data_IF_691340136458
#
_entry.id   IF_691340136458
#
_cell.length_a   1.000
_cell.length_b   1.000
_cell.length_c   1.000
_cell.angle_alpha   90.00
_cell.angle_beta   90.00
_cell.angle_gamma   90.00
#
_symmetry.space_group_name_H-M   'P 1'
#
loop_
_entity.id
_entity.type
_entity.pdbx_description
1 polymer ?
#
# COMPACT_ATOMS: atom_id res chain seq x y z
N UNK A 1 7.23 -5.07 -36.82
CA UNK A 1 6.35 -4.17 -36.53
C UNK A 1 5.38 -5.34 -35.58
N UNK A 2 5.14 -5.16 -34.54
CA UNK A 2 4.51 -5.99 -33.30
C UNK A 2 3.17 -5.61 -33.82
N UNK A 3 2.17 -6.02 -34.39
CA UNK A 3 0.59 -5.78 -35.14
C UNK A 3 -0.25 -6.04 -32.79
N UNK A 4 -0.39 -5.24 -32.17
CA UNK A 4 -0.84 -5.15 -31.01
C UNK A 4 -2.77 -5.36 -31.64
N UNK A 5 -3.17 -6.53 -30.75
CA UNK A 5 -4.36 -6.25 -30.87
C UNK A 5 -5.31 -5.36 -29.63
N UNK A 6 -5.69 -4.39 -30.47
CA UNK A 6 -6.37 -3.37 -29.31
C UNK A 6 -7.94 -3.75 -29.49
N UNK A 7 -8.92 -3.69 -28.41
CA UNK A 7 -10.42 -3.60 -28.24
C UNK A 7 -10.85 -2.52 -28.40
N UNK A 8 -12.03 -2.89 -29.84
CA UNK A 8 -13.10 -1.84 -30.18
C UNK A 8 -14.00 -1.37 -28.93
N UNK A 9 -14.71 -0.18 -29.25
CA UNK A 9 -15.33 0.61 -28.00
C UNK A 9 -16.50 -0.89 -27.64
N UNK A 10 -17.07 -1.11 -28.68
CA UNK A 10 -17.85 -2.65 -28.21
C UNK A 10 -17.42 -3.65 -27.38
N UNK A 11 -16.21 -3.66 -27.79
CA UNK A 11 -15.02 -4.87 -26.82
C UNK A 11 -15.03 -4.35 -25.34
N UNK A 12 -14.42 -2.80 -25.41
CA UNK A 12 -14.53 -2.44 -24.30
C UNK A 12 -15.67 -2.63 -23.24
N UNK A 13 -16.91 -1.88 -23.61
CA UNK A 13 -18.33 -2.01 -22.97
C UNK A 13 -18.52 -3.47 -22.87
N UNK A 14 -18.28 -4.67 -23.41
CA UNK A 14 -18.58 -6.03 -22.96
C UNK A 14 -17.80 -6.39 -21.99
N UNK A 15 -16.35 -6.34 -22.03
CA UNK A 15 -15.36 -6.80 -21.21
C UNK A 15 -15.83 -5.80 -19.64
N UNK A 16 -16.51 -4.55 -19.78
CA UNK A 16 -16.91 -4.08 -18.34
C UNK A 16 -18.33 -4.16 -18.20
N UNK A 17 -19.17 -4.61 -19.21
CA UNK A 17 -20.69 -5.54 -18.92
C UNK A 17 -20.13 -6.81 -18.22
N UNK A 18 -19.41 -7.56 -18.73
CA UNK A 18 -19.05 -9.21 -18.25
C UNK A 18 -18.37 -9.17 -17.19
N UNK A 19 -17.45 -8.53 -16.57
CA UNK A 19 -16.75 -8.56 -15.11
C UNK A 19 -17.18 -8.95 -14.25
N UNK A 20 -18.35 -8.22 -13.94
CA UNK A 20 -19.54 -9.01 -12.18
C UNK A 20 -19.88 -9.67 -12.57
N UNK A 21 -19.83 -10.48 -14.00
CA UNK A 21 -19.99 -12.39 -14.08
C UNK A 21 -19.22 -12.95 -14.03
N UNK A 22 -18.32 -12.58 -13.97
CA UNK A 22 -17.12 -13.33 -14.38
C UNK A 22 -16.94 -13.61 -12.95
N UNK A 23 -16.37 -12.55 -11.75
CA UNK A 23 -16.34 -12.42 -10.28
C UNK A 23 -16.98 -12.97 -9.91
N UNK A 24 -18.54 -13.07 -10.22
CA UNK A 24 -19.86 -13.69 -9.76
C UNK A 24 -19.25 -15.44 -9.23
N UNK A 25 -18.90 -15.68 -10.83
CA UNK A 25 -18.86 -17.10 -10.91
C UNK A 25 -17.68 -17.44 -10.44
N UNK A 26 -16.39 -16.53 -10.34
CA UNK A 26 -15.34 -17.34 -9.56
C UNK A 26 -15.92 -17.04 -8.12
N UNK A 27 -16.56 -16.59 -7.14
CA UNK A 27 -16.97 -16.24 -5.92
C UNK A 27 -17.77 -17.69 -5.68
N UNK A 28 -18.67 -17.73 -6.90
CA UNK A 28 -19.23 -19.36 -6.73
C UNK A 28 -18.27 -20.59 -6.56
N UNK A 29 -17.67 -20.47 -7.65
CA UNK A 29 -16.59 -21.66 -7.59
C UNK A 29 -16.13 -21.95 -6.21
N UNK A 30 -15.51 -20.57 -6.06
CA UNK A 30 -14.63 -20.51 -4.33
C UNK A 30 -15.52 -21.16 -3.29
N UNK A 31 -16.89 -20.49 -3.68
CA UNK A 31 -18.12 -20.81 -2.06
C UNK A 31 -18.40 -22.38 -2.14
N UNK A 32 -18.16 -22.85 -2.94
CA UNK A 32 -18.81 -24.27 -3.52
C UNK A 32 -17.64 -25.43 -3.39
N UNK A 33 -16.31 -24.93 -3.23
CA UNK A 33 -15.30 -25.95 -2.99
C UNK A 33 -14.79 -26.54 -4.47
N UNK A 34 -15.35 -26.09 -5.11
CA UNK A 34 -15.07 -26.53 -6.94
C UNK A 34 -14.03 -25.99 -7.60
N UNK A 35 -12.75 -26.03 -6.42
CA UNK A 35 -11.36 -25.96 -6.99
C UNK A 35 -10.90 -27.60 -7.25
N UNK A 36 -10.91 -27.45 -8.71
CA UNK A 36 -10.49 -28.36 -9.43
C UNK A 36 -8.62 -29.74 -8.69
N UNK A 37 -9.20 -30.66 -7.43
CA UNK A 37 -8.08 -31.02 -7.01
C UNK A 37 -6.68 -31.19 -7.98
N UNK A 38 -6.65 -30.46 -8.95
CA UNK A 38 -5.08 -30.27 -9.99
C UNK A 38 -5.22 -28.74 -10.13
N UNK A 39 -5.99 -27.82 -9.63
CA UNK A 39 -5.52 -25.99 -9.70
C UNK A 39 -4.53 -25.72 -8.52
N UNK A 40 -3.46 -25.46 -8.71
CA UNK A 40 -2.30 -24.80 -7.71
C UNK A 40 -3.34 -23.77 -6.92
N UNK A 41 -3.61 -23.85 -5.19
CA UNK A 41 -4.57 -22.55 -4.75
C UNK A 41 -3.39 -21.56 -5.32
N UNK A 42 -3.71 -20.34 -5.26
CA UNK A 42 -3.62 -18.93 -5.65
C UNK A 42 -3.69 -18.26 -4.37
N UNK A 43 -2.64 -17.30 -4.51
CA UNK A 43 -2.33 -16.50 -3.32
C UNK A 43 -2.11 -14.99 -4.18
N UNK A 44 -3.22 -13.96 -3.96
CA UNK A 44 -2.30 -12.30 -4.38
C UNK A 44 -2.49 -11.50 -3.57
N UNK A 45 -1.20 -11.24 -3.64
CA UNK A 45 -0.92 -10.09 -1.80
C UNK A 45 -0.15 -8.79 -2.88
N UNK A 46 -1.11 -8.16 -2.47
CA UNK A 46 -0.88 -6.22 -2.76
C UNK A 46 0.18 -6.31 -1.33
N UNK A 47 1.05 -5.44 -1.75
CA UNK A 47 2.28 -5.09 -1.06
C UNK A 47 2.50 -3.56 -0.99
N UNK A 48 2.56 -2.94 -0.15
CA UNK A 48 3.18 -1.75 -0.13
C UNK A 48 4.52 -1.14 -0.01
N UNK A 49 4.89 -0.33 -0.57
CA UNK A 49 6.49 0.10 -0.44
C UNK A 49 7.05 -0.28 0.91
N UNK A 50 6.54 -0.01 2.05
CA UNK A 50 6.98 0.13 3.85
C UNK A 50 7.20 -1.76 3.71
N UNK A 51 6.52 -2.89 2.90
CA UNK A 51 6.97 -4.11 3.07
C UNK A 51 8.59 -4.35 2.88
N UNK A 52 9.24 -3.68 1.45
CA UNK A 52 10.50 -3.04 1.52
C UNK A 52 11.39 -2.34 2.31
N UNK A 53 10.66 -1.43 2.61
CA UNK A 53 11.40 -0.25 3.59
C UNK A 53 12.14 -0.50 4.79
N UNK A 54 11.10 -1.71 5.49
CA UNK A 54 11.12 -2.70 7.20
C UNK A 54 12.05 -3.99 6.38
N UNK A 55 12.12 -4.41 5.48
CA UNK A 55 13.10 -5.89 5.23
C UNK A 55 12.16 -6.77 5.22
N UNK A 56 10.99 -6.77 5.28
CA UNK A 56 10.17 -8.10 5.27
C UNK A 56 9.91 -8.71 3.91
N UNK A 57 10.29 -8.18 2.70
CA UNK A 57 9.86 -9.06 2.02
C UNK A 57 10.70 -10.42 1.61
N UNK A 58 12.36 -10.27 2.30
CA UNK A 58 12.82 -11.79 2.60
C UNK A 58 12.02 -12.53 3.09
N UNK A 59 11.87 -12.19 4.26
CA UNK A 59 11.07 -13.21 5.27
C UNK A 59 9.72 -14.07 4.51
N UNK A 60 9.17 -13.00 3.86
CA UNK A 60 7.67 -13.56 3.38
C UNK A 60 8.12 -13.98 1.76
N UNK A 61 8.97 -13.76 1.35
CA UNK A 61 9.42 -14.94 0.44
C UNK A 61 9.70 -16.44 0.66
N UNK A 62 10.73 -16.29 1.82
CA UNK A 62 10.67 -17.69 2.35
C UNK A 62 9.68 -18.14 3.08
N UNK A 63 8.84 -17.41 3.34
CA UNK A 63 7.50 -18.47 3.93
C UNK A 63 6.91 -18.94 3.05
N UNK A 64 6.81 -18.90 1.71
CA UNK A 64 6.12 -19.66 0.42
C UNK A 64 7.22 -20.16 0.06
N UNK A 65 8.35 -20.48 0.24
CA UNK A 65 9.51 -21.83 0.08
C UNK A 65 8.69 -22.91 0.61
N UNK A 66 8.21 -22.92 1.75
CA UNK A 66 7.55 -23.96 2.40
C UNK A 66 6.15 -24.95 1.52
N UNK A 67 5.73 -23.89 0.47
CA UNK A 67 4.47 -23.74 0.15
C UNK A 67 4.34 -24.39 -1.33
N UNK A 68 5.27 -25.79 -1.59
CA UNK A 68 5.16 -25.63 -3.42
C UNK A 68 3.89 -25.64 -4.31
N UNK A 69 2.63 -25.93 -3.13
CA UNK A 69 1.55 -26.21 -3.85
C UNK A 69 0.54 -25.11 -4.53
N UNK A 70 1.17 -23.56 -3.33
CA UNK A 70 0.33 -22.57 -3.36
C UNK A 70 1.15 -21.66 -4.59
N UNK A 71 0.70 -21.24 -5.54
CA UNK A 71 0.89 -19.99 -6.31
C UNK A 71 0.88 -18.71 -6.05
N UNK A 72 1.87 -17.83 -5.98
CA UNK A 72 1.83 -16.51 -5.14
C UNK A 72 2.03 -15.86 -5.96
N UNK A 73 0.91 -14.60 -6.08
CA UNK A 73 1.09 -13.48 -6.97
C UNK A 73 1.21 -12.26 -6.16
N UNK A 74 2.85 -11.39 -6.81
CA UNK A 74 2.69 -10.15 -5.79
C UNK A 74 2.28 -8.85 -6.52
N UNK A 75 1.28 -8.09 -5.93
CA UNK A 75 0.92 -6.99 -6.61
C UNK A 75 1.56 -5.90 -5.97
N UNK A 76 2.51 -4.94 -6.80
CA UNK A 76 2.70 -4.12 -6.18
C UNK A 76 2.89 -2.66 -6.82
N UNK A 77 2.70 -2.67 -8.00
CA UNK A 77 1.60 -1.44 -9.11
C UNK A 77 1.55 -0.66 -8.17
N UNK A 78 2.63 0.57 -8.70
CA UNK A 78 1.81 2.17 -8.39
C UNK A 78 0.47 2.76 -8.56
N UNK A 79 -0.05 3.10 -7.88
CA UNK A 79 -1.87 3.50 -7.67
C UNK A 79 -2.48 2.79 -8.28
N UNK A 80 -2.17 1.34 -7.34
CA UNK A 80 -3.06 -0.04 -7.74
C UNK A 80 -3.88 0.23 -6.06
N UNK A 81 -5.39 0.62 -6.74
CA UNK A 81 -6.08 0.51 -5.24
C UNK A 81 -6.32 -0.94 -4.51
N UNK A 82 -5.85 -1.02 -3.74
CA UNK A 82 -5.72 -2.62 -3.13
C UNK A 82 -7.35 -2.71 -2.43
N UNK A 83 -7.77 -1.55 -2.17
CA UNK A 83 -9.48 -2.05 -1.61
C UNK A 83 -10.26 -2.19 -2.61
N UNK A 84 -10.01 -1.77 -3.60
CA UNK A 84 -10.94 -2.03 -4.71
C UNK A 84 -10.57 -3.77 -5.54
N UNK A 85 -9.51 -4.01 -4.98
CA UNK A 85 -9.27 -5.38 -5.54
C UNK A 85 -9.47 -6.37 -4.16
N UNK A 86 -9.34 -5.93 -3.41
CA UNK A 86 -10.01 -6.88 -1.98
C UNK A 86 -11.49 -6.82 -2.14
N UNK A 87 -12.23 -5.85 -2.72
CA UNK A 87 -13.53 -5.92 -3.00
C UNK A 87 -13.82 -6.77 -4.03
N UNK A 88 -13.50 -6.45 -4.77
CA UNK A 88 -14.06 -7.57 -6.39
C UNK A 88 -13.44 -8.83 -6.29
N UNK A 89 -11.94 -8.98 -5.55
CA UNK A 89 -12.16 -10.14 -4.97
C UNK A 89 -10.51 -10.25 -6.30
N UNK A 90 -9.95 -9.84 -6.97
CA UNK A 90 -8.66 -9.73 -7.32
C UNK A 90 -7.43 -9.88 -6.49
N UNK A 91 -7.51 -9.28 -5.55
CA UNK A 91 -6.74 -9.43 -3.94
C UNK A 91 -7.28 -10.60 -3.02
N UNK A 92 -6.64 -11.15 -2.47
CA UNK A 92 -6.68 -11.65 -1.33
C UNK A 92 -6.29 -11.39 -0.19
N UNK A 93 -4.81 -10.77 -0.06
CA UNK A 93 -4.73 -9.47 1.13
C UNK A 93 -4.03 -8.38 0.91
N UNK A 94 -3.76 -7.75 1.58
CA UNK A 94 -2.64 -6.32 1.10
C UNK A 94 -1.78 -6.47 2.34
N UNK A 95 -0.90 -5.93 2.34
CA UNK A 95 0.32 -5.82 3.39
C UNK A 95 0.58 -4.43 3.29
N UNK A 96 -0.17 -3.60 3.51
CA UNK A 96 -0.32 -2.16 3.44
C UNK A 96 -0.72 -1.18 4.77
N UNK A 97 -0.31 0.53 4.46
CA UNK A 97 -1.25 1.12 5.49
C UNK A 97 -2.90 1.14 5.28
N UNK A 98 -3.06 1.05 6.72
CA UNK A 98 -4.93 0.74 6.73
C UNK A 98 -5.08 2.10 6.43
N UNK A 99 -6.85 1.76 5.72
CA UNK A 99 -7.43 3.34 5.06
C UNK A 99 -7.99 3.86 5.58
N UNK A 100 -8.23 5.38 6.05
CA UNK A 100 -8.83 6.22 6.80
C UNK A 100 -10.51 5.41 6.62
N UNK A 101 -11.06 5.26 7.79
CA UNK A 101 -12.66 5.01 8.45
C UNK A 101 -13.22 5.39 6.71
N UNK A 102 -13.41 6.89 6.60
CA UNK A 102 -13.78 7.21 5.65
C UNK A 102 -14.30 6.20 3.93
N UNK A 103 -12.67 5.41 3.78
CA UNK A 103 -12.97 4.58 2.74
C UNK A 103 -12.95 3.51 2.64
N UNK A 104 -13.64 2.85 3.97
CA UNK A 104 -13.78 1.68 4.68
C UNK A 104 -15.31 1.22 4.24
N UNK A 105 -16.27 2.17 4.00
CA UNK A 105 -17.14 2.40 4.32
C UNK A 105 -18.10 1.66 3.02
N UNK A 106 -17.45 1.74 1.75
CA UNK A 106 -18.09 0.75 0.52
C UNK A 106 -17.19 -0.70 0.47
N UNK A 107 -16.40 -1.00 1.62
CA UNK A 107 -15.56 -2.21 1.51
C UNK A 107 -16.17 -3.40 2.57
N UNK A 108 -15.85 -4.68 2.27
CA UNK A 108 -16.75 -5.68 2.40
C UNK A 108 -15.91 -5.42 4.08
N UNK A 109 -16.46 -6.28 5.07
CA UNK A 109 -15.66 -6.09 6.17
C UNK A 109 -14.12 -7.13 6.09
N UNK A 110 -13.42 -5.89 6.82
CA UNK A 110 -12.22 -6.48 6.63
C UNK A 110 -11.66 -7.01 7.86
N UNK A 111 -11.04 -7.78 7.96
CA UNK A 111 -9.68 -8.28 9.25
C UNK A 111 -8.52 -7.92 9.10
N UNK A 112 -8.44 -7.19 10.25
CA UNK A 112 -7.07 -6.45 10.04
C UNK A 112 -6.22 -6.36 11.35
N UNK A 113 -4.78 -6.77 10.98
CA UNK A 113 -3.79 -6.43 12.55
C UNK A 113 -2.86 -5.77 12.15
N UNK A 114 -2.45 -4.40 12.59
CA UNK A 114 -0.72 -3.58 12.53
C UNK A 114 0.58 -5.04 12.83
N UNK A 115 1.25 -5.08 12.04
CA UNK A 115 2.60 -5.50 12.01
C UNK A 115 3.74 -4.53 12.94
N UNK A 116 3.81 -3.53 11.79
CA UNK A 116 4.85 -2.62 12.17
C UNK A 116 4.48 -1.29 12.56
N UNK A 117 4.63 -0.85 13.36
CA UNK A 117 4.29 0.92 13.93
C UNK A 117 5.54 1.85 13.85
N UNK A 118 5.59 3.27 12.73
CA UNK A 118 6.64 3.72 12.28
C UNK A 118 6.23 5.46 12.81
N UNK A 119 6.84 5.71 12.97
CA UNK A 119 7.11 7.49 13.37
C UNK A 119 6.96 8.30 11.82
N UNK A 120 5.82 8.88 11.46
CA UNK A 120 5.20 9.79 10.46
C UNK A 120 6.39 10.78 10.57
N UNK A 121 6.98 10.65 9.11
CA UNK A 121 8.12 11.93 9.18
C UNK A 121 7.67 13.00 7.79
N UNK A 122 8.59 14.03 8.15
CA UNK A 122 8.88 14.80 6.80
C UNK A 122 10.14 14.20 5.99
N UNK A 123 10.09 13.74 4.90
CA UNK A 123 10.52 13.05 4.21
C UNK A 123 11.42 14.09 3.47
N UNK A 124 12.92 14.28 2.79
CA UNK A 124 13.78 15.24 2.42
C UNK A 124 15.28 15.22 1.98
N UNK A 125 15.40 15.62 0.50
CA UNK A 125 17.03 15.70 0.37
C UNK A 125 17.83 15.16 1.63
N UNK A 126 18.63 14.95 1.82
CA UNK A 126 19.62 14.90 2.91
C UNK A 126 20.50 16.86 2.43
N UNK A 127 20.30 17.18 1.51
CA UNK A 127 20.94 18.80 1.05
C UNK A 127 20.07 19.62 1.66
N UNK A 128 18.71 19.21 2.53
CA UNK A 128 18.09 20.51 2.45
C UNK A 128 18.73 20.36 4.26
N UNK A 129 18.22 21.81 4.07
CA UNK A 129 18.88 22.58 5.68
C UNK A 129 17.66 22.03 6.67
N UNK A 130 16.93 21.58 7.06
CA UNK A 130 16.01 21.15 7.70
C UNK A 130 16.25 19.80 8.51
N UNK A 131 17.45 18.93 7.67
CA UNK A 131 17.68 17.76 7.57
C UNK A 131 18.02 17.23 8.71
N UNK A 132 18.55 18.19 9.61
CA UNK A 132 19.63 17.88 10.84
C UNK A 132 18.67 18.43 12.15
N UNK A 133 17.07 18.74 11.66
CA UNK A 133 16.50 19.24 12.78
C UNK A 133 15.59 18.07 13.58
N UNK A 134 15.95 17.94 14.94
CA UNK A 134 15.37 16.81 15.84
C UNK A 134 13.87 16.40 15.56
N UNK A 135 12.63 17.69 15.29
CA UNK A 135 11.41 17.44 14.74
C UNK A 135 11.60 18.85 13.97
N UNK A 136 9.79 19.01 13.31
CA UNK A 136 9.63 19.66 12.20
C UNK A 136 7.91 19.58 12.66
N UNK A 137 7.73 20.96 12.87
CA UNK A 137 6.03 21.25 12.84
C UNK A 137 5.39 20.77 11.88
N UNK A 138 4.17 20.42 11.42
CA UNK A 138 3.65 20.66 10.54
C UNK A 138 3.25 22.16 9.68
N UNK A 139 3.36 23.03 10.75
CA UNK A 139 3.33 24.72 10.53
C UNK A 139 4.50 25.11 9.68
N UNK A 140 5.92 24.82 9.82
CA UNK A 140 7.05 24.74 9.56
C UNK A 140 6.83 24.11 7.66
N UNK A 141 5.67 23.61 7.32
CA UNK A 141 5.09 23.34 5.78
C UNK A 141 4.67 24.11 4.76
N UNK A 142 4.45 25.42 5.74
CA UNK A 142 3.50 26.20 5.20
C UNK A 142 4.42 26.77 3.98
N UNK A 143 3.97 26.86 2.82
CA UNK A 143 4.47 27.58 1.71
C UNK A 143 5.69 26.43 0.88
N UNK A 144 5.84 25.22 1.45
CA UNK A 144 6.59 23.88 0.72
C UNK A 144 6.41 23.63 0.12
N UNK A 145 6.97 23.38 -1.30
CA UNK A 145 6.88 22.06 -2.00
C UNK A 145 6.49 20.69 -1.94
N UNK A 146 5.46 20.18 -1.82
CA UNK A 146 5.01 19.31 -1.48
C UNK A 146 4.93 17.73 -2.79
N UNK A 147 5.33 16.60 -1.94
CA UNK A 147 5.36 15.47 -3.32
C UNK A 147 4.60 14.70 -2.28
N UNK A 148 3.44 14.04 -3.34
CA UNK A 148 2.39 13.18 -2.69
C UNK A 148 1.87 12.15 -3.68
N UNK A 149 1.02 11.48 -3.71
CA UNK A 149 0.32 10.07 -4.20
C UNK A 149 -0.79 11.25 -5.00
N UNK A 150 -1.40 10.68 -6.34
CA UNK A 150 -2.42 10.79 -6.90
C UNK A 150 -3.55 11.20 -6.41
N UNK A 151 -4.31 12.69 -6.83
CA UNK A 151 -5.67 13.12 -6.08
C UNK A 151 -6.28 11.74 -5.44
N UNK A 152 -6.89 12.13 -4.75
CA UNK A 152 -7.61 11.26 -3.97
C UNK A 152 -7.00 9.80 -3.52
N UNK A 153 -5.99 9.42 -3.52
CA UNK A 153 -5.16 8.01 -3.06
C UNK A 153 -4.55 8.64 -1.27
N UNK A 154 -4.63 7.61 -0.57
CA UNK A 154 -3.98 7.89 1.09
C UNK A 154 -3.20 9.17 1.26
N UNK A 155 -2.21 8.87 -0.01
CA UNK A 155 -1.02 10.10 0.71
C UNK A 155 -1.43 11.37 0.56
N UNK A 156 -2.80 11.69 -0.82
CA UNK A 156 -2.97 12.94 -0.87
C UNK A 156 -3.84 13.43 0.24
N UNK A 157 -5.20 12.26 0.29
CA UNK A 157 -5.84 12.84 1.74
C UNK A 157 -5.08 13.04 2.95
N UNK A 158 -3.80 12.09 3.37
CA UNK A 158 -3.33 12.89 4.78
C UNK A 158 -2.38 14.00 4.27
N UNK A 159 -2.43 13.68 3.27
CA UNK A 159 -1.42 15.62 3.41
C UNK A 159 -2.69 16.66 3.12
N UNK A 160 -3.93 16.38 2.82
CA UNK A 160 -5.38 17.70 2.38
C UNK A 160 -5.31 17.49 4.17
N UNK A 161 -5.53 16.33 4.86
CA UNK A 161 -5.95 16.77 6.20
C UNK A 161 -4.60 17.23 7.03
N UNK A 162 -3.50 16.91 7.05
CA UNK A 162 -2.55 17.00 7.69
C UNK A 162 -2.55 18.96 7.94
N UNK A 163 -2.63 19.18 6.63
CA UNK A 163 -2.66 20.57 6.05
C UNK A 163 -3.96 21.31 6.28
N UNK A 164 -4.80 21.32 6.39
CA UNK A 164 -6.29 21.38 6.73
C UNK A 164 -6.12 21.55 8.37
N UNK A 165 -5.97 20.59 9.20
CA UNK A 165 -5.82 21.04 10.73
C UNK A 165 -4.80 21.65 11.25
N UNK A 166 -3.81 21.97 10.57
CA UNK A 166 -2.76 23.02 10.87
C UNK A 166 -3.23 24.27 10.08
N UNK A 167 -4.11 24.71 9.60
CA UNK A 167 -4.84 25.99 8.73
C UNK A 167 -3.70 26.56 8.33
N UNK A 168 -2.98 25.43 7.41
CA UNK A 168 -1.61 25.62 6.18
C UNK A 168 -1.85 24.97 4.72
N UNK A 169 -1.13 26.08 4.17
CA UNK A 169 -1.20 25.78 2.78
C UNK A 169 0.15 25.25 1.66
N UNK A 170 0.33 24.13 0.79
CA UNK A 170 1.63 23.97 0.28
C UNK A 170 1.83 24.76 -0.79
N UNK A 171 2.99 25.23 -1.16
CA UNK A 171 3.39 26.36 -2.32
C UNK A 171 3.10 25.41 -3.30
N UNK A 172 3.80 24.64 -3.59
CA UNK A 172 3.32 23.45 -4.78
C UNK A 172 3.04 22.26 -4.84
N UNK A 173 2.20 21.52 -5.54
CA UNK A 173 2.18 20.15 -5.10
C UNK A 173 2.66 19.22 -6.51
N UNK A 174 3.46 18.19 -6.62
CA UNK A 174 3.80 17.26 -7.25
C UNK A 174 3.06 15.65 -7.14
N UNK A 175 2.62 15.08 -7.81
CA UNK A 175 2.01 14.22 -7.85
C UNK A 175 2.61 13.06 -8.79
N UNK A 176 2.54 11.66 -7.90
CA UNK A 176 3.10 10.87 -8.58
C UNK A 176 2.33 9.70 -8.18
N UNK A 177 2.00 8.37 -8.73
CA UNK A 177 1.54 6.97 -8.36
C UNK A 177 2.84 6.55 -8.10
N UNK A 178 4.10 6.12 -8.67
CA UNK A 178 5.08 5.46 -8.58
C UNK A 178 6.56 6.14 -7.26
N UNK A 179 6.39 5.26 -6.21
CA UNK A 179 7.40 5.92 -5.42
C UNK A 179 8.82 6.06 -5.87
N UNK A 180 9.23 5.58 -6.81
CA UNK A 180 10.61 5.80 -7.45
C UNK A 180 10.17 7.53 -7.90
N UNK A 181 9.29 7.69 -8.66
CA UNK A 181 9.36 9.11 -9.05
C UNK A 181 9.27 10.22 -7.76
N UNK A 182 8.45 10.13 -6.71
CA UNK A 182 8.62 10.32 -5.36
C UNK A 182 9.74 10.60 -4.63
N UNK A 183 10.26 9.64 -4.53
CA UNK A 183 11.95 9.45 -3.92
C UNK A 183 12.66 10.48 -4.97
N UNK A 184 13.21 10.13 -6.11
CA UNK A 184 13.61 11.35 -7.17
C UNK A 184 13.25 12.38 -6.79
N UNK A 185 12.17 12.86 -6.64
CA UNK A 185 11.90 14.43 -6.72
C UNK A 185 12.13 14.54 -5.41
N UNK A 186 12.30 13.68 -4.28
CA UNK A 186 12.89 14.41 -2.81
C UNK A 186 14.21 14.59 -3.10
N UNK A 187 14.93 13.41 -3.17
CA UNK A 187 16.44 13.62 -3.19
C UNK A 187 16.86 14.90 -4.00
N UNK A 188 16.08 15.51 -5.68
CA UNK A 188 16.93 16.28 -6.38
C UNK A 188 16.16 17.31 -5.99
N UNK A 189 15.83 17.57 -4.36
CA UNK A 189 15.21 19.01 -3.72
C UNK A 189 13.74 19.63 -4.27
N UNK A 190 13.49 19.01 -4.96
CA UNK A 190 11.81 19.59 -5.64
C UNK A 190 10.88 19.93 -4.66
N UNK A 191 10.91 19.42 -3.46
CA UNK A 191 9.64 19.37 -2.44
C UNK A 191 10.14 18.01 -1.13
N UNK A 192 9.01 18.34 -0.08
CA UNK A 192 9.24 16.93 1.17
C UNK A 192 7.80 16.54 0.74
N UNK A 193 8.00 15.28 1.38
CA UNK A 193 6.97 14.43 1.25
C UNK A 193 6.70 14.02 2.54
N UNK A 194 5.80 13.70 3.15
CA UNK A 194 4.89 12.60 4.87
C UNK A 194 4.66 11.58 4.47
N UNK A 195 5.88 10.55 4.86
CA UNK A 195 6.27 9.23 4.93
C UNK A 195 6.56 8.58 5.94
N UNK A 196 6.89 7.14 6.14
CA UNK A 196 7.07 6.43 7.36
C UNK A 196 8.74 6.56 8.20
N UNK A 197 9.63 6.85 8.64
CA UNK A 197 10.48 6.66 9.19
C UNK A 197 11.59 5.14 8.42
N UNK A 198 11.02 4.39 8.21
CA UNK A 198 12.30 3.88 7.32
C UNK A 198 12.60 3.57 5.61
N UNK A 199 12.20 5.17 5.16
CA UNK A 199 12.17 5.20 3.80
C UNK A 199 13.64 5.82 4.14
N UNK A 200 14.09 6.73 5.44
CA UNK A 200 15.33 7.02 5.27
C UNK A 200 16.55 6.37 4.76
N UNK A 201 17.00 5.27 5.43
CA UNK A 201 17.30 4.11 5.44
C UNK A 201 17.27 3.42 3.76
N UNK A 202 16.03 3.00 3.37
CA UNK A 202 16.36 2.02 2.53
C UNK A 202 16.37 2.66 1.18
N UNK A 203 15.85 4.18 1.32
CA UNK A 203 15.75 4.89 0.03
C UNK A 203 16.99 6.05 -0.25
N UNK A 204 17.38 6.36 1.37
CA UNK A 204 18.87 7.31 0.71
C UNK A 204 17.93 8.73 1.16
N UNK A 205 16.48 8.98 1.66
CA UNK A 205 16.48 10.52 1.95
C UNK A 205 16.26 10.77 3.47
N UNK A 206 16.61 12.01 3.68
CA UNK A 206 16.51 12.28 5.21
C UNK A 206 14.65 12.10 5.72
N UNK A 207 14.78 11.37 7.09
CA UNK A 207 13.42 11.80 7.36
C UNK A 207 13.27 12.30 9.32
N UNK A 208 12.89 13.58 8.98
CA UNK A 208 12.58 14.19 10.62
C UNK A 208 11.50 13.89 10.91
N UNK A 209 10.96 13.98 12.21
CA UNK A 209 9.94 13.57 12.85
C UNK A 209 9.36 14.31 12.67
N UNK A 210 7.40 14.66 12.27
CA UNK A 210 6.36 15.19 13.13
C UNK A 210 6.19 15.54 14.55
N UNK A 211 6.49 16.70 14.66
CA UNK A 211 5.70 17.07 15.82
C UNK A 211 4.68 17.95 16.46
N UNK A 212 3.23 17.72 16.19
CA UNK A 212 3.25 16.15 17.32
C UNK A 212 2.96 14.88 16.31
N UNK A 213 4.13 13.95 17.42
CA UNK A 213 4.56 12.75 16.71
C UNK A 213 3.18 12.02 15.87
N UNK A 214 3.25 11.73 15.15
CA UNK A 214 1.90 10.64 14.30
C UNK A 214 2.84 9.17 14.22
N UNK A 215 1.93 8.36 14.36
CA UNK A 215 2.15 6.63 14.00
C UNK A 215 1.67 6.18 12.66
N UNK A 216 2.15 5.63 11.81
CA UNK A 216 1.69 4.84 10.49
C UNK A 216 2.05 3.15 10.97
N UNK A 217 1.40 2.47 10.54
CA UNK A 217 1.45 1.49 10.78
C UNK A 217 1.61 0.25 9.56
N UNK A 218 2.21 -0.01 9.15
CA UNK A 218 2.37 -1.66 8.26
C UNK A 218 1.68 -2.41 8.76
N UNK A 219 0.35 -3.03 8.00
CA UNK A 219 -1.18 -3.84 8.74
C UNK A 219 -1.04 -4.78 7.22
N UNK A 220 -1.45 -5.78 8.14
CA UNK A 220 -1.85 -7.02 7.31
C UNK A 220 -3.64 -6.99 7.00
N UNK A 221 -4.03 -7.12 5.76
CA UNK A 221 -5.49 -6.69 5.82
C UNK A 221 -6.13 -7.82 5.18
N UNK A 222 -7.40 -8.15 5.23
CA UNK A 222 -7.84 -9.33 4.47
C UNK A 222 -9.04 -9.35 4.80
N UNK A 223 -9.83 -10.16 3.18
CA UNK A 223 -11.71 -10.06 3.47
C UNK A 223 -11.52 -10.91 4.52
N UNK A 224 -12.96 -10.31 6.02
CA UNK A 224 -13.17 -11.61 7.40
C UNK A 224 -13.49 -12.99 6.39
N UNK A 225 -14.23 -12.87 5.22
CA UNK A 225 -14.94 -14.05 4.98
C UNK A 225 -13.34 -15.09 4.30
N UNK A 226 -12.82 -14.65 4.23
CA UNK A 226 -11.29 -15.22 4.21
C UNK A 226 -10.28 -15.40 4.97
N UNK A 227 -10.70 -14.70 5.96
CA UNK A 227 -9.90 -14.86 7.13
C UNK A 227 -9.38 -15.78 7.92
N UNK A 228 -10.49 -16.85 7.86
CA UNK A 228 -10.50 -18.30 8.54
C UNK A 228 -9.73 -19.00 7.56
N UNK A 229 -9.31 -19.01 6.27
CA UNK A 229 -8.38 -19.54 4.95
C UNK A 229 -6.99 -20.20 5.84
N UNK A 230 -6.48 -21.37 5.67
CA UNK A 230 -5.60 -22.07 6.63
C UNK A 230 -4.51 -21.39 6.02
N UNK A 231 -4.25 -20.85 4.54
CA UNK A 231 -2.80 -20.15 3.97
C UNK A 231 -2.52 -18.40 5.04
N UNK A 232 -4.09 -17.75 4.98
CA UNK A 232 -3.92 -16.84 5.14
C UNK A 232 -4.10 -16.79 6.86
N UNK A 233 -4.30 -17.68 7.37
CA UNK A 233 -3.71 -17.81 9.22
C UNK A 233 -2.72 -18.09 8.99
N UNK A 234 -2.32 -18.98 8.87
CA UNK A 234 -0.40 -19.44 8.69
C UNK A 234 0.37 -18.07 8.10
N UNK A 235 0.05 -17.52 7.37
CA UNK A 235 0.75 -16.00 7.08
C UNK A 235 0.42 -14.97 7.54
N UNK A 236 -0.92 -14.82 8.57
CA UNK A 236 -0.69 -14.45 9.67
C UNK A 236 -0.18 -14.01 10.69
N UNK A 237 -0.13 -15.28 11.61
CA UNK A 237 0.75 -15.93 12.48
C UNK A 237 2.48 -15.78 12.25
N UNK A 238 2.73 -16.47 10.95
CA UNK A 238 4.40 -15.91 10.63
C UNK A 238 4.62 -14.44 10.89
N UNK A 239 3.78 -13.77 9.93
CA UNK A 239 4.35 -12.29 9.90
C UNK A 239 4.02 -11.83 11.41
N UNK A 240 3.05 -11.77 12.52
CA UNK A 240 3.04 -11.55 13.75
C UNK A 240 4.19 -11.84 14.53
N UNK A 241 4.67 -13.15 14.82
CA UNK A 241 6.09 -13.65 15.10
C UNK A 241 7.00 -12.83 14.90
N UNK A 242 6.95 -12.82 13.24
CA UNK A 242 8.70 -12.41 13.08
C UNK A 242 8.36 -10.40 13.25
N UNK A 243 7.00 -9.95 13.17
CA UNK A 243 7.72 -8.65 13.37
C UNK A 243 7.29 -8.28 14.99
N UNK A 244 6.79 -9.22 16.07
CA UNK A 244 6.76 -9.21 17.36
C UNK A 244 8.44 -9.31 17.85
N UNK A 245 9.03 -9.74 17.30
CA UNK A 245 10.57 -9.66 17.65
C UNK A 245 11.56 -9.27 17.13
N UNK A 246 11.31 -8.54 15.86
CA UNK A 246 12.11 -7.06 15.68
C UNK A 246 11.71 -5.75 15.73
N UNK A 247 10.75 -5.13 16.66
CA UNK A 247 10.06 -3.84 16.75
C UNK A 247 9.25 -4.13 18.44
#
# INVERSE_FOLDING_TARGET
QSHGFYLTERGRQFCDAAQPAVDSWQRFQRSMGFENSRCKKHLRIAMGSRVYSNGLFQDIASFFDNLPDLEVTFITEAGFDYLAGLKDGSIDLALDRLPPHSLMNDCPPLDCCNLIGESQCVLMSPMDPRSTLEYISPRELQGSAMITGLEGSIEDRTLKETFKNHGISPGRVYRSDGIHTVINLILSGKGVAIGPRSFASYYGVAAVPLNPPGLVYLSFICPADRSSSPEIVMFRKYLLDICGHRF
#
